data_IF_930869858160
#
_entry.id   IF_930869858160
#
_cell.length_a   1.000
_cell.length_b   1.000
_cell.length_c   1.000
_cell.angle_alpha   90.00
_cell.angle_beta   90.00
_cell.angle_gamma   90.00
#
_symmetry.space_group_name_H-M   'P 1'
#
loop_
_entity.id
_entity.type
_entity.pdbx_description
1 polymer ?
#
# COMPACT_ATOMS: atom_id res chain seq x y z
N UNK A 1 -8.32 -24.39 19.10
CA UNK A 1 -7.44 -24.96 19.25
C UNK A 1 -7.01 -23.45 20.61
N UNK A 2 -6.63 -23.65 21.76
CA UNK A 2 -6.36 -22.62 22.66
C UNK A 2 -5.10 -22.53 22.07
N UNK A 3 -4.64 -20.98 23.25
CA UNK A 3 -3.37 -20.61 23.03
C UNK A 3 -2.51 -21.99 23.64
N UNK A 4 -2.71 -22.23 25.14
CA UNK A 4 -1.89 -22.82 25.53
C UNK A 4 -1.55 -23.99 24.95
N UNK A 5 -2.45 -24.59 24.06
CA UNK A 5 -2.79 -26.18 22.98
C UNK A 5 -1.44 -25.61 22.31
N UNK A 6 -1.56 -24.07 21.57
CA UNK A 6 -0.65 -24.69 20.56
C UNK A 6 0.61 -24.09 20.91
N UNK A 7 1.02 -23.51 21.99
CA UNK A 7 1.99 -23.18 22.84
C UNK A 7 2.98 -24.63 22.95
N UNK A 8 2.06 -25.17 23.43
CA UNK A 8 2.74 -26.69 24.02
C UNK A 8 3.62 -27.40 22.96
N UNK A 9 2.41 -27.62 21.81
CA UNK A 9 2.90 -27.96 20.10
C UNK A 9 4.35 -27.09 19.47
N UNK A 10 4.27 -25.62 19.80
CA UNK A 10 5.47 -25.64 19.59
C UNK A 10 6.91 -25.95 20.26
N UNK A 11 6.58 -25.61 21.29
CA UNK A 11 7.72 -25.87 22.66
C UNK A 11 7.64 -27.39 22.42
N UNK A 12 7.21 -28.19 21.91
CA UNK A 12 7.74 -29.87 21.90
C UNK A 12 8.53 -29.55 20.19
N UNK A 13 8.29 -28.87 19.44
CA UNK A 13 9.50 -28.71 18.28
C UNK A 13 10.50 -27.77 18.63
N UNK A 14 11.04 -27.36 20.20
CA UNK A 14 12.44 -27.16 20.77
C UNK A 14 11.88 -25.19 20.16
N UNK A 15 10.71 -24.39 19.83
CA UNK A 15 11.22 -23.41 19.91
C UNK A 15 10.15 -22.82 21.53
N UNK A 16 11.14 -21.74 21.54
CA UNK A 16 10.17 -20.79 23.09
C UNK A 16 10.01 -20.00 22.17
N UNK A 17 8.37 -19.94 22.68
CA UNK A 17 7.50 -19.62 21.97
C UNK A 17 7.30 -17.75 22.19
N UNK A 18 7.43 -17.87 24.04
CA UNK A 18 7.06 -16.13 24.35
C UNK A 18 8.70 -15.36 23.77
N UNK A 19 10.02 -15.81 23.81
CA UNK A 19 10.67 -14.78 22.93
C UNK A 19 10.29 -15.14 21.43
N UNK A 20 9.61 -15.87 21.00
CA UNK A 20 9.61 -15.74 19.79
C UNK A 20 8.63 -14.49 19.32
N UNK A 21 6.81 -14.36 20.64
CA UNK A 21 5.95 -13.85 20.58
C UNK A 21 7.06 -12.18 20.56
N UNK A 22 7.90 -12.10 21.59
CA UNK A 22 8.70 -10.83 21.78
C UNK A 22 9.64 -10.20 20.87
N UNK A 23 10.22 -10.73 20.17
CA UNK A 23 10.72 -10.84 18.81
C UNK A 23 9.81 -10.06 17.63
N UNK A 24 8.69 -10.69 17.54
CA UNK A 24 7.57 -10.50 16.40
C UNK A 24 7.00 -9.01 16.35
N UNK A 25 7.18 -9.06 18.56
CA UNK A 25 6.53 -7.66 18.18
C UNK A 25 7.35 -6.54 17.84
N UNK A 26 8.87 -6.39 17.69
CA UNK A 26 9.38 -5.78 17.25
C UNK A 26 9.61 -5.90 15.34
N UNK A 27 9.35 -7.02 14.64
CA UNK A 27 9.11 -6.67 13.07
C UNK A 27 7.53 -5.72 12.79
N UNK A 28 8.20 -4.96 11.83
CA UNK A 28 7.07 -3.90 11.59
C UNK A 28 5.86 -5.18 10.68
N UNK A 29 4.68 -5.04 10.63
CA UNK A 29 3.69 -5.64 9.61
C UNK A 29 3.38 -4.64 8.65
N UNK A 30 3.33 -5.16 7.13
CA UNK A 30 2.96 -4.12 6.53
C UNK A 30 1.60 -4.58 6.03
N UNK A 31 0.30 -3.92 5.63
CA UNK A 31 -1.09 -4.22 5.94
C UNK A 31 -1.02 -3.87 4.35
N UNK A 32 -1.64 -4.51 3.29
CA UNK A 32 -2.03 -4.00 2.24
C UNK A 32 -3.18 -3.91 1.95
N UNK A 33 -3.63 -2.64 1.11
CA UNK A 33 -4.63 -2.06 0.71
C UNK A 33 -5.26 -3.00 -0.04
N UNK A 34 -5.03 -3.80 -1.06
CA UNK A 34 -6.04 -4.08 -1.52
C UNK A 34 -7.70 -5.01 -1.75
N UNK A 35 -7.77 -5.15 -0.64
CA UNK A 35 -9.25 -5.16 -0.33
C UNK A 35 -9.43 -4.43 0.07
N UNK A 36 -9.19 -3.43 0.58
CA UNK A 36 -10.24 -2.40 1.14
C UNK A 36 -10.83 -1.55 0.14
N UNK A 37 -9.92 -1.26 -1.51
CA UNK A 37 -10.67 -0.91 -2.37
C UNK A 37 -10.87 -1.96 -3.61
N UNK A 38 -10.82 -3.26 -3.74
CA UNK A 38 -10.43 -3.60 -5.12
C UNK A 38 -9.47 -3.35 -5.95
N UNK A 39 -8.23 -3.35 -5.45
CA UNK A 39 -7.47 -2.76 -6.39
C UNK A 39 -7.84 -1.98 -7.43
N UNK A 40 -8.70 -0.57 -7.00
CA UNK A 40 -8.83 0.08 -7.67
C UNK A 40 -7.86 1.39 -8.00
N UNK A 41 -7.31 1.79 -6.82
CA UNK A 41 -6.80 3.03 -6.34
C UNK A 41 -7.76 4.16 -6.55
N UNK A 42 -6.77 5.33 -6.71
CA UNK A 42 -7.73 6.77 -7.10
C UNK A 42 -7.56 7.41 -7.91
N UNK A 43 -6.37 7.21 -8.70
CA UNK A 43 -5.50 7.42 -10.49
C UNK A 43 -6.47 7.20 -11.65
N UNK A 44 -7.60 6.76 -11.49
CA UNK A 44 -8.08 5.96 -12.71
C UNK A 44 -9.87 6.67 -12.89
N UNK A 45 -10.28 6.25 -13.70
CA UNK A 45 -11.76 6.67 -13.45
C UNK A 45 -12.60 5.79 -13.61
N UNK A 46 -13.21 5.41 -12.21
CA UNK A 46 -14.18 4.92 -11.58
C UNK A 46 -14.89 4.42 -12.10
N UNK A 47 -16.11 4.86 -13.35
CA UNK A 47 -16.93 4.42 -14.10
C UNK A 47 -15.91 3.11 -14.83
N UNK A 48 -14.49 2.80 -15.57
CA UNK A 48 -14.07 2.15 -16.65
C UNK A 48 -13.56 1.03 -15.66
N UNK A 49 -13.70 -0.42 -16.66
CA UNK A 49 -13.02 -1.52 -15.68
C UNK A 49 -11.63 -1.41 -15.56
N UNK A 50 -11.04 -1.90 -14.46
CA UNK A 50 -9.48 -2.57 -14.79
C UNK A 50 -9.22 -3.36 -15.90
N UNK A 51 -8.11 -2.59 -15.98
CA UNK A 51 -6.81 -3.78 -16.86
C UNK A 51 -5.84 -4.62 -16.13
N UNK A 52 -6.25 -5.92 -16.07
CA UNK A 52 -5.15 -6.67 -15.30
C UNK A 52 -5.27 -6.48 -14.23
N UNK A 53 -4.49 -7.76 -13.44
CA UNK A 53 -4.82 -7.81 -12.22
C UNK A 53 -6.09 -8.70 -11.40
N UNK A 54 -6.18 -8.82 -10.39
CA UNK A 54 -7.26 -9.72 -9.65
C UNK A 54 -8.39 -8.52 -9.73
N UNK A 55 -9.78 -7.93 -10.07
CA UNK A 55 -10.81 -7.73 -9.89
C UNK A 55 -11.65 -7.95 -8.54
N UNK A 56 -12.21 -7.93 -7.59
CA UNK A 56 -13.22 -8.35 -6.88
C UNK A 56 -14.43 -7.26 -6.74
N UNK A 57 -15.85 -7.26 -6.87
CA UNK A 57 -16.91 -6.38 -7.02
C UNK A 57 -17.62 -6.70 -6.00
N UNK A 58 -17.30 -4.98 -5.23
CA UNK A 58 -17.85 -4.86 -3.95
C UNK A 58 -18.65 -3.46 -3.92
N UNK A 59 -19.52 -3.02 -3.16
CA UNK A 59 -20.40 -1.79 -2.52
C UNK A 59 -19.66 -1.59 -1.10
N UNK A 60 -19.50 -0.19 -1.56
CA UNK A 60 -19.33 0.19 0.17
C UNK A 60 -19.91 -0.09 1.07
N UNK A 61 -20.14 -0.50 2.54
CA UNK A 61 -18.89 -0.85 3.22
C UNK A 61 -18.04 -2.25 2.64
N UNK A 62 -18.62 -2.56 1.31
CA UNK A 62 -17.42 -3.94 1.49
C UNK A 62 -16.26 -3.51 0.08
N UNK A 63 -16.46 -2.03 -0.16
CA UNK A 63 -15.30 -1.62 -0.71
C UNK A 63 -15.09 0.02 -0.74
N UNK A 64 -13.76 0.53 -0.21
CA UNK A 64 -13.84 1.95 -0.39
C UNK A 64 -13.49 2.74 -1.64
N UNK A 65 -14.24 3.85 -1.86
CA UNK A 65 -14.32 4.60 -3.15
C UNK A 65 -13.55 5.80 -3.06
N UNK A 66 -13.27 6.33 -1.74
CA UNK A 66 -12.47 7.32 -1.60
C UNK A 66 -11.54 6.68 -0.78
N UNK A 67 -9.82 7.66 -0.72
CA UNK A 67 -9.53 7.60 0.05
C UNK A 67 -9.30 8.04 1.65
N UNK A 68 -10.28 8.46 2.32
CA UNK A 68 -10.81 8.74 3.49
C UNK A 68 -11.68 7.21 4.04
N UNK A 69 -12.32 6.75 3.09
CA UNK A 69 -13.26 5.46 3.66
C UNK A 69 -12.38 4.40 3.10
N UNK A 70 -11.25 4.64 2.72
CA UNK A 70 -9.91 3.31 3.04
C UNK A 70 -9.46 3.74 3.97
N UNK A 71 -8.71 4.83 4.52
CA UNK A 71 -8.68 5.35 5.26
C UNK A 71 -8.55 5.15 6.76
N UNK A 72 -10.15 4.92 6.81
CA UNK A 72 -11.33 4.41 7.79
C UNK A 72 -11.46 3.24 8.36
N UNK A 73 -11.23 2.81 7.09
CA UNK A 73 -11.04 0.76 7.17
C UNK A 73 -9.82 0.31 7.37
N UNK A 74 -8.64 1.42 7.31
CA UNK A 74 -7.44 0.76 7.74
C UNK A 74 -7.51 1.18 9.27
N UNK A 75 -7.54 2.42 9.93
CA UNK A 75 -8.32 2.48 11.48
C UNK A 75 -8.94 1.25 11.83
N UNK A 76 -9.88 0.52 11.46
CA UNK A 76 -9.82 -0.79 12.25
C UNK A 76 -9.18 -1.61 11.79
N UNK A 77 -8.62 -2.39 10.83
CA UNK A 77 -7.51 -3.14 10.55
C UNK A 77 -6.31 -3.11 11.46
N UNK A 78 -6.33 -1.60 11.83
CA UNK A 78 -4.89 -1.51 12.57
C UNK A 78 -5.16 -1.11 14.04
N UNK A 79 -6.54 -1.07 14.45
CA UNK A 79 -7.19 -1.51 16.03
C UNK A 79 -6.87 -3.11 16.32
N UNK A 80 -7.26 -3.54 15.45
CA UNK A 80 -7.38 -5.21 15.75
C UNK A 80 -5.57 -5.76 15.05
N UNK A 81 -4.98 -5.30 14.96
CA UNK A 81 -3.27 -6.12 14.59
C UNK A 81 -2.58 -6.08 15.91
N UNK A 82 -2.19 -6.46 16.30
CA UNK A 82 -1.13 -5.99 17.84
C UNK A 82 0.47 -6.09 16.85
N UNK A 83 1.58 -5.35 17.72
CA UNK A 83 2.72 -5.38 17.27
C UNK A 83 2.71 -4.11 16.05
N UNK A 84 4.02 -3.52 15.95
CA UNK A 84 4.56 -2.54 14.63
C UNK A 84 3.40 -3.27 13.55
N UNK A 85 3.24 -1.55 13.14
CA UNK A 85 2.97 -1.98 11.88
C UNK A 85 3.01 -0.65 10.16
N UNK A 86 2.50 -1.04 9.22
CA UNK A 86 2.57 -0.12 8.16
C UNK A 86 1.48 -0.22 7.71
N UNK A 87 1.08 0.54 6.18
CA UNK A 87 0.41 0.36 5.72
C UNK A 87 1.47 -0.19 4.24
N UNK A 88 1.02 -0.86 3.18
CA UNK A 88 1.56 -0.51 1.85
C UNK A 88 0.44 -0.03 0.75
N UNK A 89 1.29 1.03 0.17
CA UNK A 89 0.55 1.94 -0.54
C UNK A 89 0.65 1.24 -2.15
N UNK A 90 0.25 1.85 -2.97
CA UNK A 90 0.30 1.70 -4.27
C UNK A 90 0.74 3.11 -5.16
N UNK A 91 1.02 3.04 -6.30
CA UNK A 91 1.45 4.62 -7.14
C UNK A 91 -0.14 4.67 -7.17
N UNK A 92 -1.35 4.05 -7.79
CA UNK A 92 -2.47 3.73 -8.32
C UNK A 92 -3.19 4.98 -7.02
N UNK A 93 -2.62 4.58 -5.49
CA UNK A 93 -3.15 5.55 -4.20
C UNK A 93 -3.44 6.87 -4.47
N UNK A 94 -2.32 7.48 -5.48
CA UNK A 94 -2.32 8.95 -5.60
C UNK A 94 -3.17 9.97 -5.57
N UNK A 95 -3.23 10.90 -4.50
CA UNK A 95 -5.29 11.83 -4.39
C UNK A 95 -4.26 13.32 -5.11
N UNK A 96 -5.81 13.38 -6.49
CA UNK A 96 -5.75 14.50 -7.00
C UNK A 96 -6.61 15.60 -6.53
N UNK A 97 -6.30 16.81 -6.45
CA UNK A 97 -7.15 17.53 -5.70
C UNK A 97 -6.46 19.18 -6.69
N UNK A 98 -7.63 20.44 -5.99
CA UNK A 98 -6.77 21.46 -7.16
C UNK A 98 -5.64 22.13 -6.10
N UNK A 99 -4.99 21.94 -4.92
CA UNK A 99 -3.89 22.23 -3.96
C UNK A 99 -2.79 21.53 -4.46
N UNK A 100 -3.02 20.58 -5.49
CA UNK A 100 -1.80 19.58 -5.79
C UNK A 100 -1.88 19.85 -7.37
N UNK A 101 -2.20 20.58 -7.99
CA UNK A 101 -2.11 20.61 -9.37
C UNK A 101 -3.10 19.96 -10.07
N UNK A 102 -3.93 19.24 -9.39
CA UNK A 102 -4.94 18.35 -10.33
C UNK A 102 -4.25 16.90 -10.76
N UNK A 103 -4.72 16.40 -11.33
CA UNK A 103 -4.93 14.70 -12.13
C UNK A 103 -3.46 14.94 -13.21
N UNK A 104 -2.68 14.01 -12.90
CA UNK A 104 -1.49 13.98 -13.40
C UNK A 104 -1.29 12.53 -14.34
N UNK A 105 -1.00 12.14 -14.90
CA UNK A 105 -0.78 10.59 -15.52
C UNK A 105 0.61 9.92 -14.64
N UNK A 106 0.89 8.84 -14.65
CA UNK A 106 1.32 7.82 -13.61
C UNK A 106 3.34 8.18 -13.72
N UNK A 107 3.37 8.76 -14.91
CA UNK A 107 5.07 9.34 -14.70
C UNK A 107 5.37 10.35 -14.51
N UNK A 108 4.33 11.85 -14.56
CA UNK A 108 3.96 12.99 -13.99
C UNK A 108 3.68 12.72 -11.85
N UNK A 109 3.95 11.66 -11.08
CA UNK A 109 3.77 11.50 -10.02
C UNK A 109 4.62 12.29 -9.12
N UNK A 110 3.96 12.86 -8.19
CA UNK A 110 4.95 14.13 -7.38
C UNK A 110 4.40 13.01 -6.02
N UNK A 111 5.94 13.35 -5.17
CA UNK A 111 5.85 13.35 -3.67
C UNK A 111 4.24 14.01 -3.13
N UNK A 112 4.24 15.28 -3.30
CA UNK A 112 2.72 16.12 -3.07
C UNK A 112 1.31 15.26 -3.38
N UNK A 113 1.19 14.49 -4.11
CA UNK A 113 0.35 13.57 -4.25
C UNK A 113 0.09 12.13 -2.86
N UNK A 114 0.71 12.38 -2.49
CA UNK A 114 0.49 11.19 -1.68
C UNK A 114 0.97 11.97 -0.20
N UNK A 115 1.00 13.47 -0.01
CA UNK A 115 0.58 13.74 1.09
C UNK A 115 -0.16 13.24 2.33
N UNK A 116 -1.20 13.26 1.56
CA UNK A 116 -2.37 12.76 2.92
C UNK A 116 -2.11 11.35 3.36
N UNK A 117 -1.40 10.81 2.50
CA UNK A 117 -1.04 9.76 3.08
C UNK A 117 -0.24 9.57 4.35
N UNK A 118 0.96 10.53 4.00
CA UNK A 118 1.93 10.49 4.68
C UNK A 118 1.52 11.29 6.15
N UNK A 119 0.28 11.95 6.04
CA UNK A 119 -0.46 12.60 7.18
C UNK A 119 -1.20 11.97 8.20
N UNK A 120 -1.35 10.89 7.59
CA UNK A 120 -2.31 9.45 7.88
C UNK A 120 -1.37 9.03 8.86
N UNK A 121 -0.09 8.37 8.16
CA UNK A 121 0.50 7.25 8.77
C UNK A 121 1.27 8.42 9.47
N UNK A 122 1.68 9.55 9.91
CA UNK A 122 2.53 10.13 11.13
C UNK A 122 1.44 10.04 12.07
N UNK A 123 -0.03 10.93 12.06
CA UNK A 123 -0.92 10.56 12.93
C UNK A 123 -1.16 9.81 13.96
N UNK A 124 -0.87 8.49 13.15
CA UNK A 124 -1.19 7.21 13.82
C UNK A 124 0.40 6.24 14.30
N UNK A 125 1.60 6.81 14.38
CA UNK A 125 2.13 6.94 14.01
C UNK A 125 3.27 5.26 13.80
N UNK A 126 2.36 5.46 12.46
CA UNK A 126 2.87 4.23 12.09
C UNK A 126 3.74 4.12 9.97
N UNK A 127 4.32 3.22 9.40
CA UNK A 127 5.13 3.87 8.54
C UNK A 127 4.35 3.04 7.45
N UNK A 128 4.81 3.52 6.44
CA UNK A 128 4.19 3.24 5.09
C UNK A 128 5.43 2.07 3.74
N UNK A 129 4.88 1.36 3.20
CA UNK A 129 5.63 1.19 1.90
C UNK A 129 4.99 1.07 0.68
N UNK A 130 5.62 0.81 -0.12
CA UNK A 130 5.25 1.65 -1.36
C UNK A 130 5.45 0.44 -2.45
N UNK A 131 4.47 0.31 -3.72
CA UNK A 131 4.79 -0.26 -4.49
C UNK A 131 4.20 0.73 -6.14
N UNK A 132 5.40 0.80 -6.70
CA UNK A 132 5.19 1.22 -7.70
C UNK A 132 3.93 1.31 -9.09
N UNK A 133 3.48 -0.02 -8.58
CA UNK A 133 2.31 -0.49 -9.77
C UNK A 133 2.62 -0.68 -10.89
N UNK A 134 2.95 -1.23 -11.60
CA UNK A 134 3.42 -1.59 -12.99
C UNK A 134 2.19 -2.39 -13.46
N UNK A 135 0.82 -1.95 -13.75
CA UNK A 135 -0.13 -2.73 -14.48
C UNK A 135 -1.40 -1.66 -14.04
N UNK A 136 -2.78 -2.25 -14.60
CA UNK A 136 -3.89 -1.59 -14.29
C UNK A 136 -3.96 -0.10 -14.95
N UNK A 137 -3.31 -0.13 -16.34
CA UNK A 137 -3.33 1.02 -16.69
C UNK A 137 -3.04 0.97 -18.29
N UNK A 138 -3.92 1.78 -19.33
CA UNK A 138 -4.11 1.59 -20.12
C UNK A 138 -2.77 1.56 -21.32
N UNK A 139 -1.15 1.99 -20.88
CA UNK A 139 -0.41 1.85 -21.59
C UNK A 139 0.47 0.33 -21.00
N UNK A 140 -0.34 -0.47 -20.22
CA UNK A 140 0.48 -1.81 -19.83
C UNK A 140 -0.11 -3.26 -20.50
N UNK A 141 -0.64 -2.96 -21.72
CA UNK A 141 -1.17 -3.73 -22.53
C UNK A 141 -0.45 -3.50 -23.71
N UNK A 142 -0.08 -4.94 -24.12
CA UNK A 142 0.20 -6.21 -23.04
C UNK A 142 1.63 -6.28 -22.13
N UNK A 143 2.50 -5.13 -22.66
CA UNK A 143 3.89 -5.03 -21.21
C UNK A 143 3.95 -3.48 -21.45
N UNK A 144 5.00 -3.43 -20.00
CA UNK A 144 5.34 -2.53 -19.74
C UNK A 144 6.52 -2.07 -20.15
N UNK A 145 7.56 -2.40 -19.17
CA UNK A 145 9.06 -2.08 -19.05
C UNK A 145 10.15 -3.20 -20.29
N UNK A 146 9.13 -4.26 -20.55
CA UNK A 146 9.45 -4.84 -21.73
C UNK A 146 8.65 -5.01 -23.02
N UNK A 147 8.66 -3.78 -22.97
CA UNK A 147 7.55 -3.67 -24.60
C UNK A 147 8.54 -3.12 -25.75
N UNK A 148 8.05 -3.88 -26.66
CA UNK A 148 8.92 -3.53 -27.63
C UNK A 148 9.00 -2.03 -28.23
N UNK A 149 7.75 -1.37 -27.90
CA UNK A 149 7.56 0.09 -28.54
C UNK A 149 8.32 0.79 -27.10
N UNK A 150 9.34 1.62 -28.19
CA UNK A 150 9.80 2.82 -27.18
C UNK A 150 9.39 3.79 -26.20
N UNK A 151 8.28 4.65 -27.00
CA UNK A 151 7.73 5.05 -26.02
C UNK A 151 7.03 4.85 -24.63
N UNK A 152 6.50 3.41 -25.08
CA UNK A 152 5.43 2.56 -23.37
C UNK A 152 7.02 2.54 -22.86
N UNK A 153 8.02 2.16 -22.87
CA UNK A 153 9.25 1.85 -21.70
C UNK A 153 9.83 2.88 -21.19
N UNK A 154 9.57 3.94 -22.17
CA UNK A 154 9.72 5.57 -21.73
C UNK A 154 8.96 5.93 -20.70
N UNK A 155 7.74 5.83 -20.88
CA UNK A 155 6.18 6.10 -19.80
C UNK A 155 6.85 5.31 -18.78
N UNK A 156 6.67 4.09 -18.76
CA UNK A 156 7.12 3.05 -17.41
C UNK A 156 8.37 2.94 -16.70
N UNK A 157 9.62 3.70 -17.25
CA UNK A 157 10.95 3.72 -16.93
C UNK A 157 10.42 5.51 -15.88
N UNK A 158 9.80 6.30 -16.63
CA UNK A 158 9.33 7.92 -16.18
C UNK A 158 8.75 7.69 -14.78
N UNK A 159 7.98 6.89 -14.92
CA UNK A 159 6.90 6.43 -13.93
C UNK A 159 7.43 5.85 -12.61
N UNK A 160 8.34 4.78 -12.73
CA UNK A 160 9.29 4.45 -12.35
C UNK A 160 10.62 5.52 -11.19
N UNK A 161 10.81 6.29 -11.85
CA UNK A 161 11.64 7.71 -11.52
C UNK A 161 10.57 8.04 -10.13
N UNK A 162 9.37 8.67 -10.55
CA UNK A 162 8.59 9.01 -10.16
C UNK A 162 7.81 8.50 -8.49
N UNK A 163 7.81 6.99 -8.83
CA UNK A 163 7.16 6.47 -8.10
C UNK A 163 8.57 6.41 -6.89
N UNK A 164 9.75 6.31 -7.29
CA UNK A 164 10.64 5.87 -6.44
C UNK A 164 10.93 7.57 -5.36
N UNK A 165 10.95 8.81 -6.39
CA UNK A 165 10.52 10.04 -5.55
C UNK A 165 9.43 10.04 -4.63
N UNK A 166 8.30 9.34 -5.14
CA UNK A 166 7.60 9.59 -4.27
C UNK A 166 7.42 8.79 -3.30
N UNK A 167 8.13 7.50 -2.78
CA UNK A 167 8.15 6.74 -2.09
C UNK A 167 9.44 7.52 -0.67
N UNK A 168 9.98 7.90 -0.78
CA UNK A 168 11.29 8.99 -0.22
C UNK A 168 10.55 9.65 1.20
N UNK A 169 9.01 9.88 0.89
CA UNK A 169 8.78 11.33 1.26
C UNK A 169 7.80 10.14 2.77
N UNK A 170 7.63 9.02 2.29
CA UNK A 170 6.59 7.94 3.15
C UNK A 170 7.24 7.76 4.71
N UNK A 171 6.94 7.56 5.59
CA UNK A 171 7.51 7.22 7.34
C UNK A 171 7.82 5.93 7.15
N UNK A 172 8.82 5.81 7.89
CA UNK A 172 9.33 4.29 7.80
C UNK A 172 9.17 4.49 9.56
N UNK A 173 8.53 3.17 9.59
CA UNK A 173 8.40 2.54 11.16
C UNK A 173 9.07 3.35 12.48
N UNK A 174 8.77 3.57 13.30
CA UNK A 174 8.98 4.14 14.24
C UNK A 174 10.58 3.17 15.05
N UNK A 175 10.42 1.96 14.50
CA UNK A 175 11.58 1.34 15.33
C UNK A 175 13.17 1.71 14.65
N UNK A 176 13.15 2.47 13.19
CA UNK A 176 14.31 2.76 13.23
C UNK A 176 14.61 3.99 13.71
N UNK A 177 14.42 4.90 14.63
CA UNK A 177 14.73 5.66 15.28
C UNK A 177 15.37 5.52 16.35
N UNK A 178 15.56 3.98 16.93
CA UNK A 178 16.16 4.26 18.47
C UNK A 178 17.39 2.94 18.58
N UNK A 179 17.98 3.23 17.29
CA UNK A 179 19.60 2.79 16.58
C UNK A 179 20.46 3.77 16.57
#
# INVERSE_FOLDING_TARGET
>A
MSYTEAKAKYEALGVNVEAAIEKLKNVPVSIHCWQGDDVRGFDTDPSKPLTGGIQTTGNYPGRARTPEELMADFDVVLSMCPGMKKISLHASYAIFNEENGGWVDRDKLEPKHFKSWVDYCKSRGIGADFNPTFFSHPKCDPLTLSSPDEETRRFWIDHGKASSASARILPKSLASRAS
#
